data_IF_996005563254
#
_entry.id   IF_996005563254
#
_cell.length_a   1.000
_cell.length_b   1.000
_cell.length_c   1.000
_cell.angle_alpha   90.00
_cell.angle_beta   90.00
_cell.angle_gamma   90.00
#
_symmetry.space_group_name_H-M   'P 1'
#
loop_
_entity.id
_entity.type
_entity.pdbx_description
1 polymer ?
#
# COMPACT_ATOMS: atom_id res chain seq x y z
N UNK A 1 17.15 -10.73 -2.92
CA UNK A 1 16.11 -11.26 -3.31
C UNK A 1 15.76 -12.67 -2.64
N UNK A 2 16.68 -13.60 -2.83
CA UNK A 2 15.85 -14.60 -2.38
C UNK A 2 15.38 -14.82 -1.01
N UNK A 3 15.58 -13.96 -0.11
CA UNK A 3 15.41 -14.06 1.14
C UNK A 3 14.33 -13.22 1.76
N UNK A 4 14.27 -12.10 0.54
CA UNK A 4 13.14 -11.51 0.70
C UNK A 4 11.79 -11.65 -0.09
N UNK A 5 11.96 -12.96 -0.81
CA UNK A 5 10.62 -13.68 -1.49
C UNK A 5 10.46 -14.38 -0.29
N UNK A 6 11.09 -15.23 0.44
CA UNK A 6 10.66 -16.13 1.43
C UNK A 6 10.16 -15.31 2.53
N UNK A 7 10.31 -14.49 2.67
CA UNK A 7 9.33 -13.20 3.73
C UNK A 7 8.41 -12.44 3.27
N UNK A 8 7.91 -12.33 1.83
CA UNK A 8 7.02 -11.50 1.23
C UNK A 8 6.23 -12.88 0.47
N UNK A 9 4.72 -12.15 0.08
CA UNK A 9 3.90 -12.45 -0.49
C UNK A 9 4.27 -12.53 -2.41
N UNK A 10 4.77 -10.88 -2.38
CA UNK A 10 5.09 -10.55 -3.49
C UNK A 10 6.48 -9.90 -3.65
N UNK A 11 7.10 -9.71 -4.72
CA UNK A 11 8.70 -9.28 -4.98
C UNK A 11 8.25 -8.07 -6.13
N UNK A 12 8.02 -6.94 -5.78
CA UNK A 12 8.11 -6.30 -7.14
C UNK A 12 9.38 -6.07 -7.32
N UNK A 13 10.33 -6.40 -8.46
CA UNK A 13 11.31 -5.50 -9.07
C UNK A 13 11.14 -4.53 -10.02
N UNK A 14 12.60 -4.10 -10.42
CA UNK A 14 12.40 -3.47 -11.66
C UNK A 14 13.96 -3.21 -11.78
N UNK A 15 14.13 -3.71 -12.85
CA UNK A 15 15.72 -3.84 -13.20
C UNK A 15 16.73 -2.35 -13.76
N UNK A 16 17.26 -2.42 -13.19
CA UNK A 16 18.60 -0.78 -13.57
C UNK A 16 18.19 -1.56 -15.35
N UNK A 17 18.18 -2.17 -16.03
CA UNK A 17 18.62 -2.74 -17.61
C UNK A 17 17.16 -1.99 -18.19
N UNK A 18 15.98 -2.47 -17.70
CA UNK A 18 14.83 -1.81 -18.35
C UNK A 18 14.75 -0.21 -17.74
N UNK A 19 15.03 0.30 -16.66
CA UNK A 19 15.93 1.97 -16.41
C UNK A 19 16.40 2.01 -17.77
N UNK A 20 17.65 1.39 -18.35
CA UNK A 20 18.45 2.31 -19.37
C UNK A 20 17.57 2.28 -20.76
N UNK A 21 16.92 0.92 -21.00
CA UNK A 21 16.06 0.60 -22.49
C UNK A 21 14.98 1.76 -22.85
N UNK A 22 14.71 2.16 -21.38
CA UNK A 22 13.25 3.04 -21.38
C UNK A 22 14.60 4.55 -21.28
N UNK A 23 15.52 4.89 -20.98
CA UNK A 23 16.36 5.95 -20.10
C UNK A 23 17.27 6.35 -22.18
N UNK A 24 17.48 5.51 -22.12
CA UNK A 24 18.61 5.55 -23.25
C UNK A 24 19.83 5.67 -23.15
N UNK A 25 20.90 5.67 -23.96
CA UNK A 25 22.44 5.40 -23.39
C UNK A 25 22.78 6.62 -22.73
N UNK A 26 22.53 7.36 -23.31
CA UNK A 26 23.04 9.16 -22.57
C UNK A 26 22.70 10.05 -21.58
N UNK A 27 22.19 9.24 -20.73
CA UNK A 27 21.98 9.61 -19.36
C UNK A 27 22.87 9.43 -18.46
N UNK A 28 23.03 11.21 -17.62
CA UNK A 28 23.21 11.21 -16.43
C UNK A 28 22.54 9.92 -15.27
N UNK A 29 23.85 9.76 -14.52
CA UNK A 29 23.13 8.46 -13.10
C UNK A 29 22.33 8.94 -12.28
N UNK A 30 22.07 10.35 -12.11
CA UNK A 30 21.13 11.19 -11.00
C UNK A 30 19.78 11.05 -12.10
N UNK A 31 19.47 11.18 -13.45
CA UNK A 31 18.45 11.22 -13.72
C UNK A 31 18.10 9.69 -14.08
N UNK A 32 18.90 8.60 -14.15
CA UNK A 32 18.41 7.49 -14.31
C UNK A 32 17.93 6.89 -12.90
N UNK A 33 18.60 6.90 -11.76
CA UNK A 33 17.51 7.02 -10.49
C UNK A 33 16.41 8.18 -10.15
N UNK A 34 16.49 8.94 -10.21
CA UNK A 34 14.84 9.64 -10.57
C UNK A 34 14.27 8.75 -11.47
N UNK A 35 14.46 8.39 -12.42
CA UNK A 35 13.41 7.76 -13.60
C UNK A 35 12.88 6.73 -12.78
N UNK A 36 14.10 6.09 -11.98
CA UNK A 36 13.70 4.27 -11.51
C UNK A 36 12.77 4.77 -10.04
N UNK A 37 12.87 5.39 -9.27
CA UNK A 37 12.29 5.99 -8.38
C UNK A 37 10.93 6.54 -9.25
N UNK A 38 10.69 7.14 -9.96
CA UNK A 38 9.27 7.73 -10.11
C UNK A 38 8.74 6.29 -10.76
N UNK A 39 9.07 5.01 -11.51
CA UNK A 39 8.38 4.04 -11.66
C UNK A 39 8.16 3.16 -10.65
N UNK A 40 9.36 3.08 -9.58
CA UNK A 40 8.78 2.22 -8.11
C UNK A 40 6.99 3.27 -7.69
N UNK A 41 7.87 4.38 -7.81
CA UNK A 41 6.44 5.56 -6.88
C UNK A 41 4.99 5.46 -7.69
N UNK A 42 5.19 5.21 -9.27
CA UNK A 42 3.99 4.73 -9.84
C UNK A 42 3.45 3.40 -9.51
N UNK A 43 4.19 2.16 -9.38
CA UNK A 43 3.65 1.42 -9.18
C UNK A 43 3.28 1.45 -7.83
N UNK A 44 3.43 1.49 -7.02
CA UNK A 44 2.84 2.05 -5.40
C UNK A 44 1.28 2.22 -5.39
N UNK A 45 1.35 3.05 -6.47
CA UNK A 45 0.45 4.30 -6.55
C UNK A 45 -0.66 3.60 -7.17
N UNK A 46 -0.37 3.03 -8.54
CA UNK A 46 -1.38 2.49 -9.25
C UNK A 46 -1.89 1.38 -8.65
N UNK A 47 -1.50 0.49 -7.60
CA UNK A 47 -1.81 -0.42 -6.85
C UNK A 47 -2.75 0.46 -5.81
N UNK A 48 -2.54 1.48 -5.05
CA UNK A 48 -3.25 2.17 -4.54
C UNK A 48 -4.37 2.09 -4.68
N UNK A 49 -4.51 3.23 -6.18
CA UNK A 49 -5.16 3.40 -7.00
C UNK A 49 -6.36 2.46 -6.76
N UNK A 50 -5.87 1.21 -7.66
CA UNK A 50 -6.89 0.22 -7.69
C UNK A 50 -7.74 -0.32 -6.71
N UNK A 51 -7.02 -0.18 -5.53
CA UNK A 51 -8.11 -0.49 -4.07
C UNK A 51 -9.23 0.65 -3.49
N UNK A 52 -8.42 1.85 -3.79
CA UNK A 52 -9.41 3.41 -3.18
C UNK A 52 -9.49 4.17 -4.42
N UNK A 53 -9.57 4.15 -5.34
CA UNK A 53 -10.18 5.15 -6.22
C UNK A 53 -11.89 4.45 -6.69
N UNK A 54 -13.03 5.23 -6.31
CA UNK A 54 -14.40 4.97 -6.62
C UNK A 54 -14.31 4.56 -8.49
N UNK A 55 -14.61 3.24 -8.74
CA UNK A 55 -14.75 3.19 -9.81
C UNK A 55 -16.30 2.45 -10.28
N UNK A 56 -16.31 2.04 -11.90
CA UNK A 56 -17.03 1.40 -12.62
C UNK A 56 -16.91 0.12 -11.95
N UNK A 57 -15.58 -0.42 -12.24
CA UNK A 57 -15.48 -1.62 -11.52
C UNK A 57 -14.42 -1.73 -10.22
N UNK A 58 -15.30 -2.14 -9.34
CA UNK A 58 -13.97 -1.74 -7.98
C UNK A 58 -13.34 -3.09 -7.66
N UNK A 59 -12.30 -3.30 -7.26
CA UNK A 59 -11.48 -4.54 -7.03
C UNK A 59 -11.62 -4.74 -5.75
N UNK A 60 -11.68 -5.79 -4.70
CA UNK A 60 -11.54 -5.99 -3.67
C UNK A 60 -10.51 -5.95 -3.10
N UNK A 61 -10.06 -5.77 -1.75
CA UNK A 61 -8.72 -6.12 -0.88
C UNK A 61 -8.58 -7.63 -1.08
N UNK A 62 -9.79 -8.51 -0.66
CA UNK A 62 -10.17 -9.58 -0.55
C UNK A 62 -9.72 -10.47 -1.94
N UNK A 63 -9.68 -10.38 -3.46
CA UNK A 63 -9.57 -10.34 -4.09
C UNK A 63 -7.64 -10.28 -4.87
N UNK A 64 -7.52 -9.08 -4.32
CA UNK A 64 -5.97 -8.95 -4.36
C UNK A 64 -5.19 -9.53 -3.21
N UNK A 65 -5.69 -10.11 -2.04
CA UNK A 65 -4.92 -10.79 -0.96
C UNK A 65 -5.38 -12.17 -2.05
N UNK A 66 -6.49 -13.26 -1.56
CA UNK A 66 -6.54 -13.71 -2.25
C UNK A 66 -5.62 -14.36 -3.81
N UNK A 67 -5.09 -13.61 -4.86
CA UNK A 67 -4.55 -13.72 -5.78
C UNK A 67 -3.05 -13.71 -5.16
N UNK A 68 -2.57 -13.02 -4.80
CA UNK A 68 -1.09 -12.68 -4.32
C UNK A 68 -0.67 -13.68 -3.21
N UNK A 69 -1.60 -14.15 -2.41
CA UNK A 69 -1.06 -15.01 -1.12
C UNK A 69 -0.23 -16.53 -1.15
N UNK A 70 1.05 -16.07 -0.69
CA UNK A 70 1.72 -17.65 -0.86
C UNK A 70 2.95 -18.10 -1.82
N UNK A 71 2.40 -17.21 -3.04
CA UNK A 71 3.14 -17.91 -3.99
C UNK A 71 4.62 -17.32 -4.53
N UNK A 72 4.63 -16.86 -3.49
CA UNK A 72 6.53 -16.24 -2.70
C UNK A 72 7.28 -15.51 -4.24
N UNK A 73 6.49 -14.95 -5.14
CA UNK A 73 6.82 -15.05 -6.64
C UNK A 73 7.21 -13.54 -6.71
N UNK A 74 7.65 -13.04 -7.92
CA UNK A 74 8.33 -12.15 -8.18
C UNK A 74 6.60 -10.85 -9.05
N UNK A 75 6.66 -10.19 -8.79
CA UNK A 75 5.96 -8.91 -9.46
C UNK A 75 6.85 -7.89 -10.19
N UNK A 76 6.16 -7.53 -11.88
CA UNK A 76 6.21 -6.66 -12.46
C UNK A 76 5.30 -5.67 -12.72
N UNK A 77 4.96 -4.44 -12.45
CA UNK A 77 4.95 -3.33 -12.73
C UNK A 77 4.95 -2.45 -13.83
N UNK A 78 3.81 -1.84 -14.77
CA UNK A 78 3.73 -1.02 -15.79
C UNK A 78 2.59 -0.17 -15.86
N UNK A 79 2.88 1.31 -16.39
CA UNK A 79 1.84 1.93 -16.59
C UNK A 79 2.23 2.55 -17.88
N UNK A 80 0.72 2.88 -18.47
CA UNK A 80 1.29 3.42 -20.01
C UNK A 80 -0.24 4.33 -19.76
N UNK A 81 -0.41 4.84 -21.04
CA UNK A 81 -1.29 6.32 -21.52
C UNK A 81 -1.46 5.89 -22.77
N UNK A 82 -2.43 5.69 -23.18
CA UNK A 82 -3.04 5.26 -24.37
C UNK A 82 -4.09 6.73 -24.83
N UNK A 83 -3.47 7.55 -26.28
CA UNK A 83 -3.91 8.90 -26.21
C UNK A 83 -4.23 8.44 -28.22
N UNK A 84 -5.41 9.01 -28.55
CA UNK A 84 -5.56 9.12 -29.99
C UNK A 84 -7.19 8.88 -30.85
N UNK A 85 -6.77 8.62 -31.91
CA UNK A 85 -8.56 7.92 -31.80
C UNK A 85 -8.88 6.57 -31.49
N UNK A 86 -7.85 5.85 -31.39
CA UNK A 86 -8.49 4.59 -30.28
C UNK A 86 -7.14 4.23 -29.82
N UNK A 87 -7.69 4.98 -28.29
CA UNK A 87 -7.46 4.49 -27.05
C UNK A 87 -6.93 3.31 -26.72
N UNK A 88 -7.51 2.21 -26.47
CA UNK A 88 -7.08 1.30 -26.20
C UNK A 88 -6.37 0.42 -27.33
N UNK A 89 -6.20 0.56 -28.66
CA UNK A 89 -5.46 -0.24 -29.54
C UNK A 89 -3.90 0.33 -29.58
N UNK A 90 -3.72 2.05 -29.31
CA UNK A 90 -2.48 2.18 -29.19
C UNK A 90 -1.83 2.17 -27.49
N UNK A 91 -3.16 2.41 -26.58
CA UNK A 91 -2.63 1.57 -24.73
C UNK A 91 -1.97 0.00 -24.99
N UNK A 92 -2.61 -0.61 -25.96
CA UNK A 92 -2.39 -2.41 -26.15
C UNK A 92 -0.74 -2.10 -26.70
N UNK A 93 -0.66 -1.32 -27.81
CA UNK A 93 0.47 -1.66 -28.32
C UNK A 93 1.92 -0.69 -27.52
N UNK A 94 1.33 -0.23 -26.62
CA UNK A 94 2.52 0.34 -25.31
C UNK A 94 2.68 -0.33 -24.84
N UNK A 95 1.58 -1.23 -24.63
CA UNK A 95 1.77 -2.25 -23.22
C UNK A 95 2.75 -3.54 -23.93
N UNK A 96 2.34 -3.71 -25.25
CA UNK A 96 3.37 -4.64 -25.82
C UNK A 96 4.70 -4.32 -26.10
N UNK A 97 5.09 -2.97 -26.24
CA UNK A 97 6.33 -2.78 -26.26
C UNK A 97 6.73 -2.02 -25.45
N UNK A 98 6.39 -2.20 -23.87
CA UNK A 98 7.01 -1.27 -22.57
C UNK A 98 8.28 -2.61 -22.24
N UNK A 99 9.79 -2.60 -21.80
CA UNK A 99 10.68 -3.41 -21.17
C UNK A 99 10.03 -4.04 -20.02
N UNK A 100 9.11 -3.74 -19.57
CA UNK A 100 8.79 -4.66 -18.35
C UNK A 100 7.69 -5.56 -18.45
N UNK A 101 7.09 -5.43 -19.94
CA UNK A 101 6.48 -6.61 -20.51
C UNK A 101 6.88 -7.82 -21.28
N UNK A 102 8.68 -7.43 -21.68
CA UNK A 102 9.61 -8.30 -22.16
C UNK A 102 8.69 -8.63 -23.93
N UNK A 103 8.32 -8.00 -24.15
CA UNK A 103 7.28 -8.05 -26.00
C UNK A 103 6.42 -8.96 -25.62
N UNK A 104 5.78 -8.91 -24.17
CA UNK A 104 4.55 -9.95 -24.17
C UNK A 104 5.07 -11.19 -23.45
N UNK A 105 6.19 -11.70 -23.65
CA UNK A 105 6.72 -12.56 -22.84
C UNK A 105 6.39 -13.50 -21.50
N UNK A 106 6.67 -11.99 -20.55
CA UNK A 106 6.19 -11.60 -19.02
C UNK A 106 4.59 -11.83 -19.04
N UNK A 107 3.87 -11.65 -20.00
CA UNK A 107 2.17 -11.68 -19.54
C UNK A 107 2.05 -13.35 -20.33
N UNK A 108 2.59 -13.90 -21.01
CA UNK A 108 2.54 -15.16 -21.37
C UNK A 108 2.96 -16.36 -20.10
N UNK A 109 3.65 -15.89 -19.29
CA UNK A 109 4.59 -16.29 -18.11
C UNK A 109 4.00 -16.15 -16.61
N UNK A 110 2.81 -15.19 -16.91
CA UNK A 110 1.75 -14.65 -15.50
C UNK A 110 1.60 -15.66 -15.23
N UNK A 111 1.17 -15.85 -13.56
CA UNK A 111 0.47 -16.52 -12.86
C UNK A 111 -0.69 -15.82 -12.66
N UNK A 112 -0.67 -14.69 -12.58
CA UNK A 112 -1.57 -13.52 -11.73
C UNK A 112 -1.71 -12.31 -12.41
N UNK A 113 -2.35 -11.96 -13.24
CA UNK A 113 -2.42 -10.14 -14.02
C UNK A 113 -3.57 -9.47 -13.15
N UNK A 114 -3.23 -8.57 -12.72
CA UNK A 114 -3.99 -7.63 -12.35
C UNK A 114 -4.07 -6.27 -13.14
N UNK A 115 -4.80 -5.66 -13.81
CA UNK A 115 -5.42 -4.56 -14.69
C UNK A 115 -6.17 -3.64 -13.95
N UNK A 116 -5.43 -2.21 -13.95
CA UNK A 116 -6.34 -0.81 -13.98
C UNK A 116 -6.58 -0.03 -14.81
N UNK A 117 -7.76 0.20 -15.43
CA UNK A 117 -7.75 1.26 -16.44
C UNK A 117 -8.58 2.48 -15.75
N UNK A 118 -8.12 3.73 -16.42
CA UNK A 118 -8.51 4.90 -15.90
C UNK A 118 -8.75 5.80 -16.99
N UNK A 119 -10.10 6.39 -17.47
CA UNK A 119 -10.36 7.25 -18.59
C UNK A 119 -11.62 7.98 -18.15
N UNK A 120 -11.63 9.01 -18.91
CA UNK A 120 -12.62 10.05 -18.81
C UNK A 120 -14.08 9.29 -18.63
N UNK A 121 -14.97 10.58 -18.60
CA UNK A 121 -16.50 10.05 -18.66
C UNK A 121 -16.66 9.34 -19.73
N UNK A 122 -15.99 9.38 -21.35
CA UNK A 122 -16.22 9.09 -22.24
C UNK A 122 -15.78 7.47 -22.40
N UNK A 123 -15.23 6.59 -21.34
CA UNK A 123 -14.48 5.28 -21.63
C UNK A 123 -15.88 4.76 -21.69
N UNK A 124 -15.56 4.02 -22.74
CA UNK A 124 -16.46 2.91 -23.34
C UNK A 124 -16.62 1.50 -23.06
N UNK A 125 -17.66 0.89 -22.66
CA UNK A 125 -17.26 -0.41 -22.23
C UNK A 125 -16.84 -1.75 -23.12
N UNK A 126 -16.73 -0.94 -24.30
CA UNK A 126 -16.27 -1.65 -25.13
C UNK A 126 -14.53 -1.66 -25.93
N UNK A 127 -14.71 -0.10 -25.26
CA UNK A 127 -12.89 0.08 -24.98
C UNK A 127 -11.96 -0.95 -24.40
N UNK A 128 -12.80 -0.78 -22.91
CA UNK A 128 -12.55 -1.90 -21.62
C UNK A 128 -12.18 -3.51 -22.48
N UNK A 129 -13.46 -4.31 -22.55
CA UNK A 129 -13.34 -5.16 -23.68
C UNK A 129 -12.23 -5.55 -24.53
N UNK A 130 -11.78 -4.72 -25.67
CA UNK A 130 -10.77 -4.59 -26.06
C UNK A 130 -9.85 -4.88 -25.86
N UNK A 131 -9.29 -4.11 -24.23
CA UNK A 131 -7.83 -4.34 -24.06
C UNK A 131 -7.96 -5.48 -23.12
N UNK A 132 -8.95 -5.57 -22.59
CA UNK A 132 -8.97 -7.11 -21.77
C UNK A 132 -8.44 -7.99 -22.32
N UNK A 133 -9.63 -8.34 -23.63
CA UNK A 133 -9.69 -9.23 -24.70
C UNK A 133 -7.77 -9.37 -25.10
N UNK A 134 -7.37 -8.27 -25.65
CA UNK A 134 -6.14 -8.63 -26.23
C UNK A 134 -5.01 -8.86 -24.81
N UNK A 135 -5.31 -8.44 -23.83
CA UNK A 135 -4.00 -8.96 -22.75
C UNK A 135 -4.29 -10.28 -22.63
N UNK A 136 -5.72 -11.17 -22.65
CA UNK A 136 -5.98 -12.38 -22.20
C UNK A 136 -5.48 -13.10 -23.73
N UNK A 137 -5.25 -12.78 -24.68
CA UNK A 137 -4.66 -13.17 -25.91
C UNK A 137 -3.30 -13.58 -25.77
N UNK A 138 -2.28 -12.53 -24.93
CA UNK A 138 -1.20 -12.78 -24.77
C UNK A 138 -1.15 -13.89 -23.04
N UNK A 139 -2.52 -13.75 -22.41
CA UNK A 139 -1.75 -14.44 -21.13
C UNK A 139 -1.99 -16.06 -21.11
N UNK A 140 -1.11 -16.75 -20.31
CA UNK A 140 -1.49 -18.46 -21.01
C UNK A 140 -2.32 -18.40 -18.94
N UNK A 141 -2.50 -17.77 -18.37
CA UNK A 141 -3.21 -17.55 -17.03
C UNK A 141 -4.61 -17.16 -16.72
N UNK A 142 -5.67 -17.71 -16.37
CA UNK A 142 -7.12 -17.48 -16.18
C UNK A 142 -7.11 -16.70 -15.22
N UNK A 143 -6.17 -15.68 -14.19
CA UNK A 143 -6.78 -15.12 -13.03
C UNK A 143 -6.31 -13.92 -13.12
N UNK A 144 -6.82 -13.01 -13.94
CA UNK A 144 -7.18 -11.91 -14.51
C UNK A 144 -8.67 -11.15 -13.32
N UNK A 145 -7.56 -10.10 -12.95
CA UNK A 145 -8.20 -9.08 -12.12
C UNK A 145 -8.28 -8.19 -12.82
N UNK A 146 -9.80 -7.74 -13.01
CA UNK A 146 -9.68 -5.95 -13.59
C UNK A 146 -10.60 -4.84 -12.93
N UNK A 147 -9.91 -3.87 -12.67
CA UNK A 147 -10.67 -2.62 -12.17
C UNK A 147 -10.92 -1.38 -13.32
N UNK A 148 -11.91 -0.42 -12.83
CA UNK A 148 -11.81 0.45 -13.95
C UNK A 148 -12.22 1.67 -13.10
N UNK A 149 -11.60 2.96 -13.47
CA UNK A 149 -12.33 4.04 -12.35
C UNK A 149 -12.45 5.04 -13.52
N UNK A 150 -13.22 6.23 -13.69
CA UNK A 150 -13.85 7.10 -14.43
C UNK A 150 -13.03 8.46 -14.22
N UNK A 151 -12.11 8.66 -13.36
CA UNK A 151 -11.08 9.90 -12.79
C UNK A 151 -10.42 10.64 -13.56
N UNK A 152 -10.61 10.27 -15.13
CA UNK A 152 -9.00 9.85 -16.03
C UNK A 152 -9.77 11.44 -16.73
N UNK A 153 -8.59 12.00 -17.29
CA UNK A 153 -8.93 12.73 -18.49
C UNK A 153 -9.60 12.07 -19.73
N UNK A 154 -10.56 13.10 -20.24
CA UNK A 154 -11.65 12.85 -21.02
C UNK A 154 -11.18 12.51 -23.09
N UNK A 155 -9.84 12.08 -23.32
CA UNK A 155 -9.49 11.35 -24.35
C UNK A 155 -8.05 10.74 -23.78
N UNK A 156 -7.41 10.27 -22.96
CA UNK A 156 -7.03 9.78 -22.14
C UNK A 156 -6.82 8.19 -21.69
N UNK A 157 -6.60 7.07 -21.89
CA UNK A 157 -6.72 5.66 -21.46
C UNK A 157 -5.56 5.28 -20.43
N UNK A 158 -5.68 5.78 -19.13
CA UNK A 158 -4.29 5.53 -18.50
C UNK A 158 -4.66 3.63 -18.17
N UNK A 159 -3.85 2.76 -18.25
CA UNK A 159 -3.87 1.59 -18.24
C UNK A 159 -2.40 1.12 -16.96
N UNK A 160 -2.87 0.53 -16.07
CA UNK A 160 -1.44 0.29 -15.00
C UNK A 160 -1.99 -1.44 -14.87
N UNK A 161 -0.68 -1.92 -15.41
CA UNK A 161 -1.18 -3.70 -15.37
C UNK A 161 0.31 -4.10 -14.37
N UNK A 162 -0.28 -4.78 -13.85
CA UNK A 162 0.44 -6.14 -12.55
C UNK A 162 0.61 -7.54 -12.56
N UNK A 163 1.77 -7.65 -13.17
CA UNK A 163 2.25 -8.94 -13.65
C UNK A 163 2.89 -9.86 -12.68
N UNK A 164 2.03 -10.90 -12.41
CA UNK A 164 2.64 -11.87 -11.34
C UNK A 164 2.90 -12.93 -11.87
N UNK A 165 4.23 -13.04 -11.43
CA UNK A 165 4.76 -14.48 -12.53
C UNK A 165 5.64 -15.68 -11.31
N UNK A 166 5.04 -16.82 -10.71
CA UNK A 166 5.89 -17.95 -10.46
C UNK A 166 7.31 -18.08 -11.22
N UNK A 167 8.31 -17.77 -10.23
CA UNK A 167 9.71 -17.99 -10.68
C UNK A 167 10.12 -19.61 -10.30
N UNK A 168 9.59 -20.51 -11.51
CA UNK A 168 10.23 -21.52 -11.25
C UNK A 168 11.78 -21.55 -10.36
N UNK A 169 12.40 -22.22 -9.62
CA UNK A 169 13.47 -21.96 -8.87
C UNK A 169 14.53 -22.59 -10.40
N UNK A 170 14.37 -22.42 -11.38
CA UNK A 170 15.64 -22.81 -12.02
C UNK A 170 16.38 -21.79 -12.13
N UNK A 171 17.70 -21.47 -11.37
CA UNK A 171 18.76 -20.60 -11.30
C UNK A 171 19.52 -21.64 -12.95
N UNK A 172 18.97 -20.32 -13.52
CA UNK A 172 19.94 -20.02 -14.79
C UNK A 172 20.03 -18.08 -15.16
N UNK A 173 20.97 -17.89 -14.22
CA UNK A 173 22.13 -16.79 -14.81
C UNK A 173 21.29 -16.35 -15.38
N UNK A 174 21.46 -14.92 -15.43
CA UNK A 174 21.89 -13.19 -15.93
C UNK A 174 22.48 -13.54 -17.29
N UNK A 175 22.47 -14.30 -18.36
CA UNK A 175 23.23 -14.40 -19.17
C UNK A 175 22.33 -14.68 -20.50
N UNK A 176 21.16 -14.00 -20.78
CA UNK A 176 20.72 -13.95 -22.24
C UNK A 176 21.48 -12.14 -22.67
N UNK A 177 22.25 -11.45 -22.43
CA UNK A 177 22.77 -10.19 -23.39
C UNK A 177 22.91 -10.96 -24.94
N UNK A 178 21.61 -11.62 -25.37
CA UNK A 178 21.86 -11.48 -26.95
C UNK A 178 20.53 -10.54 -27.74
N UNK A 179 21.95 -9.12 -28.02
CA UNK A 179 21.54 -8.37 -29.22
C UNK A 179 20.14 -8.37 -29.10
N UNK A 180 19.18 -7.07 -29.08
CA UNK A 180 18.51 -5.78 -29.30
C UNK A 180 19.02 -4.97 -29.46
N UNK A 181 19.74 -4.78 -31.08
CA UNK A 181 19.81 -3.32 -31.24
C UNK A 181 18.65 -2.69 -32.22
N UNK A 182 18.43 -1.73 -30.79
CA UNK A 182 17.49 -0.81 -31.47
C UNK A 182 18.12 0.14 -30.18
N UNK A 183 18.76 1.19 -30.82
CA UNK A 183 19.23 2.49 -30.03
C UNK A 183 17.73 3.63 -30.23
N UNK A 184 17.06 3.60 -30.52
CA UNK A 184 14.87 3.92 -30.54
C UNK A 184 14.85 4.47 -29.18
N UNK A 185 15.23 5.62 -28.53
CA UNK A 185 14.47 5.58 -27.09
C UNK A 185 12.96 5.19 -26.75
N UNK A 186 12.53 4.63 -26.36
CA UNK A 186 11.04 3.98 -26.57
C UNK A 186 10.56 5.30 -26.00
N UNK A 187 9.68 6.40 -26.50
CA UNK A 187 8.65 7.36 -26.27
C UNK A 187 7.74 6.96 -25.46
N UNK A 188 8.14 6.07 -24.05
CA UNK A 188 6.76 5.98 -23.33
C UNK A 188 6.82 7.31 -22.30
N UNK A 189 5.87 7.95 -23.11
CA UNK A 189 5.64 9.48 -23.02
C UNK A 189 5.10 9.43 -21.23
N UNK A 190 6.05 9.68 -20.53
CA UNK A 190 6.05 9.80 -18.92
C UNK A 190 5.34 11.53 -18.60
N UNK A 191 4.52 11.88 -17.99
CA UNK A 191 4.51 13.18 -17.94
C UNK A 191 5.88 13.69 -16.88
N UNK A 192 6.29 14.98 -17.48
CA UNK A 192 7.47 15.50 -17.19
C UNK A 192 7.53 15.85 -15.32
N UNK A 193 6.57 16.32 -15.39
CA UNK A 193 5.67 16.45 -14.08
C UNK A 193 5.12 15.46 -13.37
N UNK A 194 5.68 14.46 -12.18
CA UNK A 194 5.67 13.82 -11.44
C UNK A 194 5.17 15.15 -10.15
N UNK A 195 4.41 15.52 -10.36
CA UNK A 195 3.97 16.65 -9.37
C UNK A 195 2.18 16.35 -9.47
N UNK A 196 1.71 15.56 -8.64
CA UNK A 196 0.61 15.53 -8.73
C UNK A 196 -0.26 16.49 -8.67
N UNK A 197 -0.57 17.73 -10.05
CA UNK A 197 -1.15 19.33 -10.11
C UNK A 197 -2.67 19.24 -10.01
N UNK A 198 -2.84 18.89 -8.98
CA UNK A 198 -4.55 19.19 -8.62
C UNK A 198 -4.87 18.54 -7.46
N UNK A 199 -5.99 19.48 -6.67
CA UNK A 199 -6.71 19.15 -5.28
C UNK A 199 -6.54 17.59 -5.09
N UNK A 200 -6.42 16.43 -5.93
CA UNK A 200 -6.31 14.82 -5.14
C UNK A 200 -4.31 14.41 -5.77
N UNK A 201 -3.64 15.26 -5.15
CA UNK A 201 -2.67 14.63 -4.64
C UNK A 201 -2.76 13.86 -3.43
N UNK A 202 -1.90 12.09 -3.55
CA UNK A 202 -1.92 11.68 -2.64
C UNK A 202 -1.32 11.80 -1.42
N UNK A 203 -0.32 12.84 -1.78
CA UNK A 203 0.58 13.61 -0.96
C UNK A 203 -0.44 14.28 0.02
N UNK A 204 -1.52 14.93 -0.39
CA UNK A 204 -1.97 15.97 0.12
C UNK A 204 -3.44 15.44 0.95
N UNK A 205 -3.38 13.70 1.14
CA UNK A 205 -4.87 13.32 1.52
C UNK A 205 -4.69 13.78 2.95
N UNK A 206 -5.74 14.74 3.40
CA UNK A 206 -5.52 15.30 4.45
C UNK A 206 -5.50 16.78 4.72
N UNK A 207 -5.28 17.53 3.76
CA UNK A 207 -5.46 18.81 3.78
C UNK A 207 -6.68 19.33 3.15
N UNK A 208 -7.63 18.98 2.31
CA UNK A 208 -8.80 19.03 1.54
C UNK A 208 -9.98 18.93 3.19
N UNK A 209 -9.94 18.04 4.19
CA UNK A 209 -10.56 18.11 5.33
C UNK A 209 -10.76 18.89 6.40
N UNK A 210 -11.50 19.57 5.94
CA UNK A 210 -11.82 20.51 6.82
C UNK A 210 -13.10 19.95 7.68
N UNK A 211 -12.29 19.42 8.37
CA UNK A 211 -12.87 18.57 9.97
C UNK A 211 -13.51 17.50 9.60
N UNK A 212 -14.33 17.22 8.35
CA UNK A 212 -15.03 16.54 8.32
C UNK A 212 -15.32 14.93 7.93
N UNK A 213 -14.93 13.68 9.21
CA UNK A 213 -14.50 12.75 9.73
C UNK A 213 -15.16 11.91 8.57
N UNK A 214 -14.96 11.36 7.60
CA UNK A 214 -15.28 9.77 7.11
C UNK A 214 -14.11 9.66 7.52
N UNK A 215 -14.39 8.23 8.45
CA UNK A 215 -13.93 6.89 9.14
C UNK A 215 -12.71 6.91 9.54
N UNK A 216 -12.46 7.05 10.97
CA UNK A 216 -12.33 6.20 12.07
C UNK A 216 -10.58 6.51 12.41
N UNK A 217 -9.75 7.17 11.73
CA UNK A 217 -8.66 7.37 13.10
C UNK A 217 -9.12 9.04 13.64
N UNK A 218 -9.19 8.36 15.28
CA UNK A 218 -9.23 9.80 16.01
C UNK A 218 -8.24 10.11 16.41
N UNK A 219 -7.68 11.22 15.71
CA UNK A 219 -6.99 12.26 16.22
C UNK A 219 -6.90 12.98 17.23
N UNK A 220 -6.46 11.77 18.16
CA UNK A 220 -6.57 12.97 19.47
C UNK A 220 -5.36 14.34 19.56
N UNK A 221 -5.68 15.33 19.53
CA UNK A 221 -4.51 16.42 19.64
C UNK A 221 -3.75 16.31 20.69
N UNK A 222 -2.32 16.23 20.72
CA UNK A 222 -1.48 15.82 21.99
C UNK A 222 -2.00 17.07 23.21
N UNK A 223 -2.83 16.80 24.24
CA UNK A 223 -2.73 17.54 25.46
C UNK A 223 -2.28 18.58 25.90
N UNK A 224 -2.89 19.59 25.68
CA UNK A 224 -2.20 21.27 25.89
C UNK A 224 -1.53 21.13 27.16
N UNK A 225 -0.24 21.75 27.14
CA UNK A 225 0.66 22.09 28.21
C UNK A 225 0.48 22.33 29.34
N UNK A 226 0.60 22.59 30.14
CA UNK A 226 0.08 23.22 31.66
C UNK A 226 0.55 25.09 31.35
N UNK A 227 1.26 25.48 30.94
CA UNK A 227 1.75 26.68 30.81
C UNK A 227 1.31 27.40 29.40
N UNK A 228 0.50 26.78 28.84
CA UNK A 228 -0.24 27.53 27.61
C UNK A 228 -1.96 27.95 28.48
N UNK A 229 -2.27 27.46 29.62
CA UNK A 229 -3.50 27.84 30.03
C UNK A 229 -3.87 28.70 30.64
N UNK A 230 -4.54 29.65 30.10
CA UNK A 230 -5.20 30.84 31.08
C UNK A 230 -5.86 30.34 31.76
N UNK A 231 -6.83 31.20 32.79
CA UNK A 231 -7.84 30.82 33.83
C UNK A 231 -9.25 31.11 33.06
N UNK A 232 -9.45 31.76 32.14
CA UNK A 232 -10.34 31.85 31.49
C UNK A 232 -10.43 30.42 30.36
N UNK A 233 -9.41 30.10 29.65
CA UNK A 233 -9.57 28.76 29.09
C UNK A 233 -9.71 27.47 29.73
N UNK A 234 -9.21 27.82 31.14
CA UNK A 234 -9.84 26.41 31.90
C UNK A 234 -10.94 26.36 32.39
N UNK A 235 -11.34 27.66 32.53
CA UNK A 235 -13.18 27.57 33.03
C UNK A 235 -14.00 26.90 31.57
N UNK A 236 -13.69 27.84 30.74
CA UNK A 236 -14.19 27.72 29.32
C UNK A 236 -14.28 25.91 29.01
N UNK A 237 -12.80 25.00 29.14
CA UNK A 237 -12.59 23.77 29.20
C UNK A 237 -13.23 23.08 29.96
N UNK A 238 -13.81 23.42 31.27
CA UNK A 238 -14.68 22.72 32.08
C UNK A 238 -16.07 22.66 32.13
N UNK A 239 -16.76 24.01 31.16
CA UNK A 239 -17.68 24.26 30.73
C UNK A 239 -18.35 22.98 29.50
N UNK A 240 -17.17 23.02 28.90
CA UNK A 240 -17.28 22.30 27.68
C UNK A 240 -17.23 21.05 27.91
N UNK A 241 -16.20 19.91 29.03
CA UNK A 241 -16.06 18.78 29.05
C UNK A 241 -17.71 18.75 29.97
N UNK A 242 -18.10 19.54 31.13
CA UNK A 242 -19.87 19.38 31.42
C UNK A 242 -20.23 18.73 30.18
N UNK A 243 -19.92 19.94 28.94
CA UNK A 243 -21.49 19.75 28.13
C UNK A 243 -21.23 18.50 27.30
N UNK A 244 -20.32 18.05 27.34
CA UNK A 244 -19.97 17.08 26.05
C UNK A 244 -20.05 15.48 26.70
N UNK A 245 -21.13 15.12 27.81
CA UNK A 245 -20.90 14.01 28.26
C UNK A 245 -22.22 13.18 27.14
N UNK A 246 -22.18 12.73 26.20
CA UNK A 246 -23.36 11.77 25.42
C UNK A 246 -23.79 10.87 26.71
N UNK A 247 -25.25 11.29 26.83
CA UNK A 247 -25.80 9.91 27.51
C UNK A 247 -25.79 8.74 26.93
N UNK A 248 -24.01 8.20 27.73
CA UNK A 248 -23.53 6.90 27.76
C UNK A 248 -24.91 5.37 28.68
N UNK A 249 -25.87 5.13 27.39
CA UNK A 249 -26.70 4.09 27.95
C UNK A 249 -25.86 3.23 29.18
N UNK A 250 -26.27 3.09 30.74
CA UNK A 250 -25.28 2.80 31.60
C UNK A 250 -24.73 1.13 30.89
N UNK A 251 -23.54 1.28 30.57
CA UNK A 251 -22.68 0.08 30.54
C UNK A 251 -22.72 -0.70 31.87
N UNK A 252 -22.70 -2.21 31.39
CA UNK A 252 -23.10 -3.55 32.43
C UNK A 252 -21.56 -2.71 32.71
N UNK A 253 -22.03 -2.62 34.49
CA UNK A 253 -20.88 -2.44 35.28
C UNK A 253 -20.27 -3.93 35.27
N UNK A 254 -19.10 -3.85 34.77
CA UNK A 254 -17.94 -5.10 34.94
C UNK A 254 -17.77 -4.72 36.40
N UNK A 255 -18.11 -5.95 36.98
CA UNK A 255 -18.22 -6.18 38.60
C UNK A 255 -16.84 -7.52 37.87
N UNK A 256 -15.69 -6.78 38.38
CA UNK A 256 -14.40 -7.66 38.32
C UNK A 256 -14.56 -8.62 39.26
N UNK A 257 -14.93 -10.62 38.73
CA UNK A 257 -14.95 -11.68 39.41
C UNK A 257 -13.66 -11.46 40.70
N UNK A 258 -14.11 -11.94 41.79
CA UNK A 258 -12.49 -11.98 42.56
C UNK A 258 -11.86 -13.38 42.39
N UNK A 259 -10.38 -12.76 41.84
CA UNK A 259 -9.83 -14.31 41.48
C UNK A 259 -8.93 -14.16 42.60
N UNK A 260 -9.34 -15.56 43.13
CA UNK A 260 -8.67 -16.21 44.28
C UNK A 260 -7.20 -16.45 43.80
N UNK A 261 -6.11 -15.27 43.94
CA UNK A 261 -4.85 -15.58 44.29
C UNK A 261 -4.42 -15.85 45.77
N UNK A 262 -4.12 -17.66 45.46
CA UNK A 262 -3.56 -18.35 46.91
C UNK A 262 -1.98 -17.77 47.19
N UNK A 263 -1.67 -16.92 48.55
CA UNK A 263 0.02 -16.54 48.92
C UNK A 263 0.54 -17.72 48.21
N UNK A 264 1.45 -18.08 47.58
CA UNK A 264 2.02 -18.75 46.86
C UNK A 264 3.21 -18.69 47.94
N UNK A 265 3.85 -19.65 48.73
CA UNK A 265 4.51 -20.13 49.47
C UNK A 265 6.09 -19.43 48.43
N UNK A 266 6.54 -18.65 49.46
CA UNK A 266 8.49 -18.24 48.80
C UNK A 266 9.32 -19.67 48.47
N UNK A 267 8.71 -20.90 48.44
CA UNK A 267 9.33 -22.03 47.81
C UNK A 267 10.89 -22.06 48.53
N UNK A 268 11.54 -22.28 47.39
CA UNK A 268 12.87 -22.40 47.77
C UNK A 268 13.87 -21.08 49.01
N UNK A 269 13.01 -20.21 48.35
CA UNK A 269 13.68 -18.68 48.78
C UNK A 269 12.86 -18.27 50.14
N UNK A 270 12.41 -19.07 50.61
CA UNK A 270 11.46 -19.09 52.46
C UNK A 270 12.93 -18.82 53.26
N UNK A 271 14.09 -19.17 52.61
CA UNK A 271 15.39 -19.47 54.14
C UNK A 271 16.34 -18.13 53.67
N UNK A 272 15.82 -17.34 53.09
CA UNK A 272 17.03 -15.68 52.12
C UNK A 272 16.79 -14.77 52.69
N UNK A 273 17.48 -14.53 53.06
CA UNK A 273 17.80 -13.06 53.86
C UNK A 273 16.85 -11.97 52.89
N UNK A 274 15.71 -10.93 53.14
CA UNK A 274 15.34 -10.13 52.11
C UNK A 274 15.33 -8.86 51.62
N UNK A 275 15.04 -8.96 50.53
CA UNK A 275 15.71 -8.41 49.58
C UNK A 275 15.05 -6.58 49.75
N UNK A 276 15.96 -6.10 50.25
CA UNK A 276 15.29 -4.67 50.94
C UNK A 276 15.92 -3.86 50.23
N UNK A 277 15.21 -2.73 49.57
CA UNK A 277 15.13 -1.69 48.88
C UNK A 277 14.73 -0.42 49.24
N UNK A 278 15.02 0.65 49.60
CA UNK A 278 14.24 2.12 49.86
C UNK A 278 13.35 1.67 50.87
N UNK A 279 13.84 0.91 51.92
CA UNK A 279 12.86 0.56 52.77
C UNK A 279 11.75 -0.26 52.82
N UNK A 280 11.03 -0.78 51.59
CA UNK A 280 10.80 -1.77 50.80
C UNK A 280 11.28 -3.19 50.70
N UNK A 281 10.39 -4.05 51.52
CA UNK A 281 10.84 -5.83 50.42
C UNK A 281 10.57 -5.94 49.31
N UNK A 282 11.50 -6.55 48.30
CA UNK A 282 11.14 -6.59 47.03
C UNK A 282 10.65 -7.53 46.71
N UNK A 283 10.67 -9.09 47.73
CA UNK A 283 10.17 -10.30 47.53
C UNK A 283 8.53 -10.48 48.27
N UNK A 284 7.84 -9.46 48.77
CA UNK A 284 6.82 -8.95 48.55
C UNK A 284 6.11 -8.37 47.33
N UNK A 285 4.76 -9.30 46.94
CA UNK A 285 4.31 -8.76 45.56
C UNK A 285 4.10 -7.18 46.08
N UNK A 286 4.05 -6.54 44.69
CA UNK A 286 3.80 -5.13 45.20
C UNK A 286 2.75 -4.82 45.39
N UNK A 287 1.61 -5.51 45.32
CA UNK A 287 -0.33 -5.41 45.69
C UNK A 287 0.05 -5.12 47.24
N UNK A 288 0.68 -5.96 47.91
CA UNK A 288 0.84 -5.90 49.15
C UNK A 288 1.52 -5.04 50.23
N UNK A 289 3.04 -4.81 49.60
CA UNK A 289 3.51 -3.64 49.86
C UNK A 289 2.64 -2.13 49.75
N UNK A 290 1.50 -1.91 48.30
CA UNK A 290 0.85 -0.86 48.84
C UNK A 290 -0.27 -1.06 49.11
N UNK A 291 -0.31 -2.29 50.21
CA UNK A 291 -1.69 -2.32 50.84
C UNK A 291 -3.37 -2.26 50.33
N UNK A 292 -2.46 -3.11 49.00
CA UNK A 292 -3.95 -3.46 47.85
C UNK A 292 -4.63 -4.61 48.07
N UNK A 293 -5.90 -4.72 49.15
CA UNK A 293 -6.24 -5.63 49.25
C UNK A 293 -7.39 -6.11 47.64
N UNK A 294 -6.64 -7.35 46.82
CA UNK A 294 -7.41 -8.26 46.51
C UNK A 294 -8.68 -9.15 46.97
N UNK A 295 -9.72 -8.31 46.84
CA UNK A 295 -11.14 -9.00 47.03
C UNK A 295 -11.18 -8.97 45.59
#
# INVERSE_FOLDING_TARGET
>A
IRDLKQASDVVFHFSNEEVMQIAGGEISLNKALELANRHLCESVLGLSRMLIEPGHLNVSFGDLQASMKGLHSLGSTLCVEGAGEDLAADAIQKILSHPAARKGKALSEATTLLMHLTGGENLSLNEINTVVESICSHASSNDLIVGASGNGSDNVLKVILVIVHEVKDSITDANTSKNLKSNEPLDLSYPENFMPSGENSYIGLGAESKGSNRVRFAYTPPAPSVETITPEMKDSLLEAAASQEPSRKKRKEIKQEMLPLEVVSKGRFEKSEPTIHKGEDLDQPTYIRRGMLLN
#
